data_IF_044699682679
#
_entry.id   IF_044699682679
#
_cell.length_a   1.000
_cell.length_b   1.000
_cell.length_c   1.000
_cell.angle_alpha   90.00
_cell.angle_beta   90.00
_cell.angle_gamma   90.00
#
_symmetry.space_group_name_H-M   'P 1'
#
loop_
_entity.id
_entity.type
_entity.pdbx_description
1 polymer ?
#
# COMPACT_ATOMS: atom_id res chain seq x y z
N UNK A 1 -4.95 -2.31 -15.95
CA UNK A 1 -4.81 -3.46 -17.06
C UNK A 1 -3.16 -4.09 -17.23
N UNK A 2 -3.72 -5.63 -18.22
CA UNK A 2 -2.32 -6.02 -17.87
C UNK A 2 -1.33 -5.05 -18.77
N UNK A 3 -1.97 -4.46 -19.91
CA UNK A 3 -0.78 -3.97 -21.05
C UNK A 3 -0.57 -2.40 -19.96
N UNK A 4 -0.97 -2.33 -19.22
CA UNK A 4 -0.24 -0.85 -18.88
C UNK A 4 0.54 -1.05 -17.46
N UNK A 5 0.18 -2.43 -16.87
CA UNK A 5 1.17 -3.12 -15.98
C UNK A 5 2.60 -3.23 -16.91
N UNK A 6 2.64 -4.41 -17.88
CA UNK A 6 3.34 -4.31 -18.75
C UNK A 6 4.25 -3.37 -19.51
N UNK A 7 3.73 -2.18 -19.60
CA UNK A 7 4.50 -0.81 -20.15
C UNK A 7 4.97 -0.34 -18.89
N UNK A 8 4.59 -0.51 -17.88
CA UNK A 8 5.45 -0.21 -16.54
C UNK A 8 6.12 -1.03 -16.30
N UNK A 9 6.32 -2.21 -16.54
CA UNK A 9 7.37 -3.23 -16.47
C UNK A 9 8.74 -2.57 -17.38
N UNK A 10 7.91 -2.65 -18.35
CA UNK A 10 8.86 -2.24 -19.73
C UNK A 10 10.39 -1.03 -19.12
N UNK A 11 8.89 0.08 -19.25
CA UNK A 11 9.96 1.21 -18.37
C UNK A 11 11.23 0.92 -17.34
N UNK A 12 10.68 0.19 -16.85
CA UNK A 12 12.16 -0.17 -15.02
C UNK A 12 12.96 -1.30 -16.02
N UNK A 13 13.02 -1.53 -17.48
CA UNK A 13 13.60 -2.95 -18.27
C UNK A 13 13.60 -4.16 -17.47
N UNK A 14 12.93 -4.59 -17.04
CA UNK A 14 12.57 -5.99 -16.72
C UNK A 14 11.16 -6.53 -17.62
N UNK A 15 12.25 -7.87 -18.03
CA UNK A 15 11.51 -8.80 -19.24
C UNK A 15 10.61 -9.16 -18.07
N UNK A 16 9.29 -9.42 -18.34
CA UNK A 16 8.06 -10.29 -18.11
C UNK A 16 7.43 -10.64 -19.49
N UNK A 17 7.66 -12.51 -19.21
CA UNK A 17 7.56 -13.53 -20.66
C UNK A 17 5.55 -13.18 -20.13
N UNK A 18 5.28 -12.93 -21.36
CA UNK A 18 3.66 -12.80 -21.77
C UNK A 18 3.01 -13.81 -21.09
N UNK A 19 3.08 -14.81 -20.80
CA UNK A 19 1.96 -15.64 -20.29
C UNK A 19 2.24 -15.52 -18.99
N UNK A 20 3.46 -14.86 -18.14
CA UNK A 20 2.78 -14.68 -16.76
C UNK A 20 2.33 -13.24 -16.31
N UNK A 21 2.38 -12.14 -17.18
CA UNK A 21 1.39 -11.22 -17.35
C UNK A 21 0.30 -11.43 -16.71
N UNK A 22 -0.73 -12.31 -16.87
CA UNK A 22 -2.15 -12.94 -16.66
C UNK A 22 -2.23 -12.94 -14.85
N UNK A 23 -1.15 -13.58 -14.32
CA UNK A 23 -1.25 -14.42 -13.09
C UNK A 23 -0.66 -12.44 -12.28
N UNK A 24 0.66 -11.86 -12.72
CA UNK A 24 1.05 -10.96 -11.93
C UNK A 24 0.17 -9.56 -11.91
N UNK A 25 -0.66 -9.47 -12.97
CA UNK A 25 -1.58 -8.65 -13.05
C UNK A 25 -2.89 -8.55 -12.09
N UNK A 26 -3.22 -10.09 -11.93
CA UNK A 26 -4.10 -10.79 -10.91
C UNK A 26 -3.90 -10.02 -9.85
N UNK A 27 -2.39 -10.81 -9.03
CA UNK A 27 -1.99 -10.94 -8.07
C UNK A 27 -1.73 -9.03 -7.40
N UNK A 28 -1.18 -7.98 -8.59
CA UNK A 28 -1.66 -6.92 -8.15
C UNK A 28 -2.96 -6.17 -8.28
N UNK A 29 -3.89 -6.60 -8.44
CA UNK A 29 -5.44 -6.56 -8.46
C UNK A 29 -5.72 -6.64 -6.87
N UNK A 30 -5.76 -7.91 -6.80
CA UNK A 30 -5.87 -8.16 -5.56
C UNK A 30 -4.99 -7.62 -4.16
N UNK A 31 -4.14 -7.60 -4.45
CA UNK A 31 -2.72 -6.07 -3.56
C UNK A 31 -3.99 -5.07 -3.50
N UNK A 32 -4.32 -4.53 -4.18
CA UNK A 32 -4.39 -2.87 -4.36
C UNK A 32 -6.05 -3.37 -3.63
N UNK A 33 -6.73 -4.69 -4.10
CA UNK A 33 -7.70 -4.46 -3.31
C UNK A 33 -7.67 -4.79 -2.10
N UNK A 34 -6.64 -5.71 -1.27
CA UNK A 34 -6.70 -5.34 -0.25
C UNK A 34 -6.13 -4.12 0.70
N UNK A 35 -4.84 -3.53 -0.09
CA UNK A 35 -4.49 -2.53 0.35
C UNK A 35 -5.74 -0.90 1.20
N UNK A 36 -6.53 -1.07 -0.25
CA UNK A 36 -7.83 -0.30 -0.22
C UNK A 36 -8.95 -0.69 0.60
N UNK A 37 -8.95 -1.66 1.16
CA UNK A 37 -9.62 -2.63 2.04
C UNK A 37 -9.38 -2.15 3.24
N UNK A 38 -7.70 -2.22 3.77
CA UNK A 38 -7.28 -1.04 5.09
C UNK A 38 -8.03 0.43 5.07
N UNK A 39 -7.31 0.95 4.18
CA UNK A 39 -7.59 2.27 4.13
C UNK A 39 -8.92 2.41 4.86
N UNK A 40 -10.41 1.73 3.79
CA UNK A 40 -11.84 1.83 4.30
C UNK A 40 -11.52 1.39 5.85
N UNK A 41 -10.50 0.58 6.35
CA UNK A 41 -10.93 0.40 8.11
C UNK A 41 -10.33 1.66 8.72
N UNK A 42 -9.02 2.10 8.45
CA UNK A 42 -8.66 3.38 8.78
C UNK A 42 -10.14 4.30 8.60
N UNK A 43 -10.57 4.73 7.30
CA UNK A 43 -11.68 5.39 7.21
C UNK A 43 -13.46 5.22 7.95
N UNK A 44 -13.44 4.53 8.94
CA UNK A 44 -14.27 4.10 9.32
C UNK A 44 -14.50 5.25 10.85
N UNK A 45 -14.10 5.71 11.38
CA UNK A 45 -14.54 7.13 12.11
C UNK A 45 -14.93 7.95 11.22
N UNK A 46 -14.70 8.31 9.81
CA UNK A 46 -14.98 9.19 9.38
C UNK A 46 -16.27 8.89 8.16
N UNK A 47 -17.05 7.82 8.55
CA UNK A 47 -18.10 7.49 7.72
C UNK A 47 -18.82 8.75 7.72
N UNK A 48 -19.27 8.90 8.79
CA UNK A 48 -20.59 9.90 8.55
C UNK A 48 -19.93 11.23 8.43
N UNK A 49 -18.85 11.84 8.16
CA UNK A 49 -18.49 12.99 7.55
C UNK A 49 -18.46 12.98 6.15
N UNK A 50 -17.69 11.64 5.53
CA UNK A 50 -17.53 11.46 4.40
C UNK A 50 -17.68 9.25 3.92
N UNK A 51 -19.30 9.15 3.87
CA UNK A 51 -19.54 7.94 3.28
C UNK A 51 -18.31 7.48 2.08
N UNK A 52 -18.06 8.09 1.21
CA UNK A 52 -17.37 7.63 0.01
C UNK A 52 -15.86 8.55 -0.08
N UNK A 53 -14.93 8.31 0.24
CA UNK A 53 -13.60 8.74 0.67
C UNK A 53 -13.12 7.71 -1.21
N UNK A 54 -12.34 8.24 -1.90
CA UNK A 54 -12.07 8.05 -3.46
C UNK A 54 -10.75 8.51 -3.30
N UNK A 55 -9.83 7.63 -4.13
CA UNK A 55 -8.36 7.68 -4.29
C UNK A 55 -7.89 8.78 -4.86
N UNK A 56 -7.20 9.66 -5.22
CA UNK A 56 -6.87 10.85 -6.03
C UNK A 56 -5.73 10.17 -6.91
N UNK A 57 -4.98 10.09 -6.06
CA UNK A 57 -3.79 9.88 -6.33
C UNK A 57 -2.35 8.52 -5.90
N UNK A 58 -1.35 7.93 -6.20
CA UNK A 58 -0.65 6.92 -5.60
C UNK A 58 0.22 7.48 -5.85
N UNK A 59 1.55 6.83 -5.29
CA UNK A 59 3.04 7.37 -5.86
C UNK A 59 3.86 6.24 -4.85
N UNK A 60 4.47 5.40 -5.87
CA UNK A 60 5.37 4.35 -5.57
C UNK A 60 6.62 5.20 -5.23
N UNK A 61 7.29 4.83 -3.79
CA UNK A 61 8.72 5.22 -3.07
C UNK A 61 9.20 4.50 -2.85
N UNK A 62 9.64 3.12 -3.69
CA UNK A 62 10.02 2.46 -3.60
C UNK A 62 11.67 2.05 -3.04
N UNK A 63 12.02 3.09 -2.82
CA UNK A 63 13.54 3.40 -2.53
C UNK A 63 13.73 4.09 -1.70
N UNK A 64 12.75 4.97 -0.61
CA UNK A 64 12.57 5.69 0.33
C UNK A 64 11.63 4.79 1.28
N UNK A 65 12.59 4.32 2.58
CA UNK A 65 12.27 3.98 3.72
C UNK A 65 11.32 4.73 4.14
N UNK A 66 10.11 4.17 4.81
CA UNK A 66 9.55 5.39 6.07
C UNK A 66 10.03 5.43 7.41
N UNK A 67 10.27 6.56 7.76
CA UNK A 67 10.68 6.13 9.26
C UNK A 67 10.42 5.25 10.17
N UNK A 68 8.74 4.85 9.97
CA UNK A 68 7.90 3.77 10.57
C UNK A 68 9.09 2.59 10.12
N UNK A 69 9.51 2.14 9.18
CA UNK A 69 9.95 1.00 8.70
C UNK A 69 11.13 0.74 8.62
N UNK A 70 12.11 2.04 9.38
CA UNK A 70 13.33 2.24 9.18
C UNK A 70 13.48 1.63 10.85
N UNK A 71 12.55 2.29 11.54
CA UNK A 71 12.27 1.23 12.99
C UNK A 71 12.05 -0.23 13.14
N UNK A 72 10.84 0.06 12.35
CA UNK A 72 10.24 -1.56 12.21
C UNK A 72 11.35 -2.92 11.29
N UNK A 73 12.10 -2.63 10.60
CA UNK A 73 12.87 -3.28 10.09
C UNK A 73 14.00 -3.47 11.18
N UNK A 74 14.05 -3.25 11.64
CA UNK A 74 15.39 -3.37 13.11
C UNK A 74 14.74 -4.67 14.06
N UNK A 75 13.55 -4.67 13.67
CA UNK A 75 13.15 -5.10 15.49
C UNK A 75 11.78 -6.43 15.26
N UNK A 76 11.18 -6.30 13.95
CA UNK A 76 10.62 -7.30 13.27
C UNK A 76 11.21 -8.26 12.74
N UNK A 77 10.32 -9.63 12.92
CA UNK A 77 11.02 -10.07 12.39
C UNK A 77 10.29 -10.27 10.10
N UNK A 78 9.54 -9.42 10.29
CA UNK A 78 9.30 -8.78 8.88
C UNK A 78 9.96 -8.54 8.10
N UNK A 79 11.02 -7.99 8.29
CA UNK A 79 12.50 -7.27 8.16
C UNK A 79 11.92 -5.98 7.40
N UNK A 80 12.94 -5.50 6.34
CA UNK A 80 12.84 -4.31 5.21
C UNK A 80 10.89 -4.49 4.62
N UNK A 81 10.46 -3.62 4.50
CA UNK A 81 9.46 -3.54 2.96
C UNK A 81 10.29 -3.77 1.58
N UNK A 82 9.88 -4.29 0.85
CA UNK A 82 10.47 -4.51 -0.84
C UNK A 82 9.72 -3.11 -1.48
N UNK A 83 8.86 -2.97 -1.42
CA UNK A 83 7.77 -1.90 -1.63
C UNK A 83 7.36 -0.44 -0.97
N UNK A 84 7.22 0.24 -1.45
CA UNK A 84 6.52 1.51 -0.76
C UNK A 84 5.60 1.87 -1.67
N UNK A 85 4.18 2.42 -0.74
CA UNK A 85 3.39 3.46 -1.93
C UNK A 85 2.61 4.55 -1.21
N UNK A 86 2.91 5.85 -1.54
CA UNK A 86 1.83 6.49 -0.60
C UNK A 86 0.66 6.90 -1.73
N UNK A 87 -0.42 6.44 -0.63
CA UNK A 87 -1.89 6.85 -1.32
C UNK A 87 -2.62 7.79 -1.18
N UNK A 88 -3.23 8.55 -1.53
CA UNK A 88 -3.82 10.02 -1.23
C UNK A 88 -4.94 9.75 -1.55
N UNK A 89 -6.08 9.92 -0.35
CA UNK A 89 -7.50 9.56 -0.19
C UNK A 89 -8.19 11.14 -0.23
N UNK A 90 -8.95 11.26 -1.30
CA UNK A 90 -9.90 12.76 -0.42
C UNK A 90 -11.26 12.01 0.14
N UNK A 91 -11.63 13.02 1.21
CA UNK A 91 -12.59 13.01 1.94
C UNK A 91 -13.59 13.48 1.47
N UNK A 92 -14.15 13.37 0.15
CA UNK A 92 -15.20 14.11 -0.36
C UNK A 92 -15.37 15.86 -0.51
N UNK A 93 -13.76 15.82 -1.06
CA UNK A 93 -13.71 17.54 -1.31
C UNK A 93 -13.37 18.35 0.23
N UNK A 94 -13.13 17.94 1.36
CA UNK A 94 -12.94 18.27 1.73
C UNK A 94 -11.61 18.65 3.01
N UNK A 95 -11.00 17.47 2.77
CA UNK A 95 -9.85 16.57 3.19
C UNK A 95 -8.79 16.09 2.10
N UNK A 96 -8.05 15.89 1.89
CA UNK A 96 -6.56 15.22 1.55
C UNK A 96 -6.09 14.37 2.57
N UNK A 97 -6.24 13.16 3.04
CA UNK A 97 -5.18 12.49 3.71
C UNK A 97 -4.36 11.46 3.19
N UNK A 98 -3.60 11.57 3.36
CA UNK A 98 -1.67 10.53 2.81
C UNK A 98 -1.77 9.17 4.25
N UNK A 99 -1.88 7.85 3.40
CA UNK A 99 -1.83 6.97 3.72
C UNK A 99 -0.48 6.46 2.71
N UNK A 100 0.39 5.73 4.18
CA UNK A 100 1.65 5.04 3.60
C UNK A 100 1.61 3.61 3.40
N UNK A 101 1.65 2.60 3.27
CA UNK A 101 1.42 2.00 2.88
C UNK A 101 2.94 0.77 2.38
N UNK A 102 3.16 0.23 3.63
CA UNK A 102 4.78 -0.89 3.19
C UNK A 102 4.08 -2.29 2.85
N UNK A 103 4.81 -2.92 1.93
CA UNK A 103 4.78 -4.17 1.22
C UNK A 103 5.95 -5.18 2.06
N UNK A 104 5.57 -5.70 2.51
CA UNK A 104 6.49 -7.02 3.36
C UNK A 104 6.24 -8.52 2.49
N UNK A 105 7.26 -9.13 2.00
CA UNK A 105 7.53 -10.63 2.34
C UNK A 105 7.39 -11.12 3.74
N UNK A 106 6.13 -12.10 3.28
CA UNK A 106 6.17 -12.68 4.76
C UNK A 106 7.50 -14.22 5.01
N UNK A 107 8.73 -14.10 5.81
CA UNK A 107 9.62 -15.39 5.58
C UNK A 107 9.18 -16.24 6.23
N UNK A 108 7.72 -16.42 6.66
CA UNK A 108 7.53 -17.68 7.28
C UNK A 108 6.55 -18.17 6.06
N UNK A 109 6.44 -17.28 5.39
CA UNK A 109 5.08 -18.26 4.15
C UNK A 109 5.45 -19.67 4.02
N UNK A 110 5.09 -21.07 3.90
CA UNK A 110 4.95 -22.12 3.68
C UNK A 110 4.87 -22.13 1.98
N UNK A 111 6.14 -22.95 1.36
CA UNK A 111 6.57 -23.52 0.12
C UNK A 111 5.36 -23.23 -0.60
N UNK A 112 4.24 -23.01 -1.00
CA UNK A 112 3.22 -22.98 -1.81
C UNK A 112 2.21 -21.61 -2.07
N UNK A 113 2.70 -21.05 -0.77
CA UNK A 113 2.20 -19.33 -1.01
C UNK A 113 3.16 -17.50 -1.04
N UNK A 114 3.52 -17.42 -2.00
CA UNK A 114 3.65 -15.47 -1.85
C UNK A 114 2.97 -15.06 -1.18
N UNK A 115 2.83 -15.19 0.32
CA UNK A 115 1.93 -14.17 1.28
C UNK A 115 2.49 -12.95 1.56
N UNK A 116 1.92 -11.68 0.78
CA UNK A 116 2.10 -10.56 1.03
C UNK A 116 1.76 -10.11 2.16
N UNK A 117 2.78 -9.36 3.21
CA UNK A 117 1.87 -8.48 4.29
C UNK A 117 1.78 -6.84 3.61
N UNK A 118 0.45 -6.69 4.26
CA UNK A 118 0.55 -5.03 3.71
C UNK A 118 0.41 -4.57 5.43
N UNK A 119 1.06 -3.74 5.39
CA UNK A 119 1.05 -2.42 6.40
C UNK A 119 0.68 -1.11 6.10
N UNK A 120 -0.53 -0.81 6.01
CA UNK A 120 -1.16 0.42 5.68
C UNK A 120 -1.91 1.22 6.70
N UNK A 121 -1.38 2.52 7.02
CA UNK A 121 -1.39 3.67 7.65
C UNK A 121 -1.37 4.92 7.55
N UNK A 122 -2.39 5.58 8.15
CA UNK A 122 -2.11 7.46 8.08
C UNK A 122 -0.67 7.73 8.15
N UNK A 123 -0.14 8.95 7.71
CA UNK A 123 1.14 8.94 7.38
C UNK A 123 1.05 10.33 8.79
N UNK A 124 2.13 10.13 8.88
CA UNK A 124 2.94 11.43 10.64
C UNK A 124 2.87 12.56 9.77
N UNK A 125 1.93 13.24 8.57
CA UNK A 125 2.24 14.34 8.74
C UNK A 125 1.60 15.52 9.14
N UNK A 126 0.42 15.20 9.51
CA UNK A 126 -0.49 16.29 10.54
C UNK A 126 -0.73 15.37 12.32
N UNK A 127 -0.92 16.48 13.19
CA UNK A 127 -1.61 16.06 14.29
C UNK A 127 -2.81 15.09 14.37
N UNK A 128 -3.91 15.47 13.22
CA UNK A 128 -4.91 14.52 12.97
C UNK A 128 -4.49 12.97 12.71
N UNK A 129 -3.15 12.96 11.94
CA UNK A 129 -3.04 11.35 11.56
C UNK A 129 -2.17 11.00 12.49
N UNK A 130 -1.33 11.19 13.61
CA UNK A 130 -1.28 11.02 14.59
C UNK A 130 -1.72 10.66 15.85
N UNK A 131 -2.91 11.18 15.48
CA UNK A 131 -4.09 11.25 16.81
C UNK A 131 -5.26 9.64 15.89
N UNK A 132 -5.19 9.68 14.89
CA UNK A 132 -5.46 8.23 14.31
C UNK A 132 -5.13 7.26 14.37
N UNK A 133 -3.37 7.13 14.39
CA UNK A 133 -2.76 6.15 14.68
C UNK A 133 -2.82 5.69 16.11
N UNK A 134 -3.22 6.38 16.81
CA UNK A 134 -3.22 6.67 18.35
C UNK A 134 -4.49 5.80 18.75
N UNK A 135 -5.10 5.69 17.44
CA UNK A 135 -6.61 4.89 18.06
C UNK A 135 -6.76 3.48 17.71
N UNK A 136 -6.56 3.14 16.90
CA UNK A 136 -6.36 1.63 16.62
C UNK A 136 -5.47 0.98 17.81
#
# INVERSE_FOLDING_TARGET
SPQQFYHALLRKNKEAEADVMGAVVYAHNVTNERTWNQILEWEQPYRRVCPTPKLLRFVGRSEELSHGAWWTSKFSYLGKPFDRHDWFVDRCGLKTVRYVIDYYDDPKATEDGLEITIDTRPALDSLAAAADRCRQ
#
